data_IF_359490587441
#
_entry.id   IF_359490587441
#
_cell.length_a   1.000
_cell.length_b   1.000
_cell.length_c   1.000
_cell.angle_alpha   90.00
_cell.angle_beta   90.00
_cell.angle_gamma   90.00
#
_symmetry.space_group_name_H-M   'P 1'
#
loop_
_entity.id
_entity.type
_entity.pdbx_description
1 polymer ?
#
# COMPACT_ATOMS: atom_id res chain seq x y z
N UNK A 1 2.03 15.59 16.82
CA UNK A 1 1.57 15.47 15.22
C UNK A 1 0.24 14.86 15.23
N UNK A 2 -0.30 15.56 14.32
CA UNK A 2 -1.79 14.78 14.04
C UNK A 2 -1.77 14.69 12.47
N UNK A 3 -2.27 13.32 12.35
CA UNK A 3 -2.86 12.87 11.34
C UNK A 3 -4.38 12.66 10.59
N UNK A 4 -4.58 13.47 9.25
CA UNK A 4 -6.18 13.35 9.34
C UNK A 4 -5.88 12.11 7.38
N UNK A 5 -6.58 11.40 7.14
CA UNK A 5 -6.65 10.53 6.28
C UNK A 5 -8.08 9.90 5.52
N UNK A 6 -7.86 10.52 4.25
CA UNK A 6 -9.44 9.52 3.34
C UNK A 6 -8.46 8.22 2.81
N UNK A 7 -8.51 7.00 2.96
CA UNK A 7 -8.32 6.25 2.16
C UNK A 7 -9.73 5.23 1.22
N UNK A 8 -9.47 5.57 0.17
CA UNK A 8 -10.71 4.90 -0.58
C UNK A 8 -10.74 4.03 -1.98
N UNK A 9 -11.31 3.04 -2.43
CA UNK A 9 -11.31 2.17 -3.01
C UNK A 9 -13.11 2.44 -4.24
N UNK A 10 -12.55 2.76 -5.96
CA UNK A 10 -14.02 2.98 -6.41
C UNK A 10 -13.77 2.05 -7.69
N UNK A 11 -15.17 1.23 -7.91
CA UNK A 11 -14.92 0.54 -9.32
C UNK A 11 -16.37 1.03 -10.05
N UNK A 12 -16.13 2.13 -11.52
CA UNK A 12 -17.66 2.32 -12.19
C UNK A 12 -17.64 1.21 -13.30
N UNK A 13 -18.74 0.50 -13.47
CA UNK A 13 -18.71 -0.23 -15.05
C UNK A 13 -19.76 0.10 -15.47
N UNK A 14 -20.12 0.03 -16.67
CA UNK A 14 -21.36 -0.16 -17.68
C UNK A 14 -20.86 -1.02 -18.79
N UNK A 15 -21.86 -1.93 -19.07
CA UNK A 15 -21.88 -2.75 -19.72
C UNK A 15 -23.05 -2.68 -20.55
N UNK A 16 -23.17 -2.04 -21.74
CA UNK A 16 -24.14 -1.96 -22.75
C UNK A 16 -24.38 -3.24 -23.84
N UNK A 17 -25.47 -3.43 -24.17
CA UNK A 17 -26.03 -4.45 -25.51
C UNK A 17 -26.95 -3.59 -26.31
N UNK A 18 -26.57 -3.26 -27.28
CA UNK A 18 -27.17 -2.81 -28.07
C UNK A 18 -28.43 -3.76 -29.12
N UNK A 19 -29.64 -3.78 -29.13
CA UNK A 19 -30.48 -4.22 -29.94
C UNK A 19 -31.33 -2.93 -31.48
N UNK A 20 -32.18 -3.74 -32.36
CA UNK A 20 -32.44 -3.16 -33.26
C UNK A 20 -33.03 -1.71 -33.09
N UNK A 21 -33.65 -1.60 -31.84
CA UNK A 21 -34.58 -0.24 -31.57
C UNK A 21 -34.59 -0.18 -30.24
N UNK A 22 -33.51 -0.52 -29.61
CA UNK A 22 -33.72 -0.43 -28.17
C UNK A 22 -31.78 -0.70 -27.32
N UNK A 23 -31.25 -0.50 -26.02
CA UNK A 23 -30.11 -0.57 -25.83
C UNK A 23 -30.26 -0.95 -24.19
N UNK A 24 -29.57 -2.45 -23.73
CA UNK A 24 -29.47 -2.64 -22.38
C UNK A 24 -28.49 -2.17 -21.63
N UNK A 25 -28.51 -1.89 -20.15
CA UNK A 25 -27.70 -1.21 -19.62
C UNK A 25 -27.37 -1.87 -18.74
N UNK A 26 -26.32 -2.04 -17.89
CA UNK A 26 -25.77 -2.95 -16.42
C UNK A 26 -24.51 -2.32 -16.32
N UNK A 27 -25.11 -1.67 -15.32
CA UNK A 27 -24.12 -0.65 -14.60
C UNK A 27 -23.69 -0.94 -12.92
N UNK A 28 -22.42 -1.05 -12.23
CA UNK A 28 -22.09 -1.04 -11.05
C UNK A 28 -21.33 0.29 -10.64
N UNK A 29 -21.35 0.56 -9.85
CA UNK A 29 -21.43 1.46 -8.73
C UNK A 29 -20.69 0.91 -7.43
N UNK A 30 -19.43 0.66 -7.18
CA UNK A 30 -19.03 -0.02 -6.25
C UNK A 30 -17.91 1.11 -5.08
N UNK A 31 -17.66 1.71 -4.40
CA UNK A 31 -17.29 2.38 -3.74
C UNK A 31 -16.85 2.03 -2.09
N UNK A 32 -15.97 2.15 -1.95
CA UNK A 32 -15.49 1.91 -0.06
C UNK A 32 -14.40 2.95 0.44
N UNK A 33 -14.57 3.41 1.26
CA UNK A 33 -13.56 4.24 1.66
C UNK A 33 -13.52 4.45 3.52
N UNK A 34 -12.60 5.00 4.01
CA UNK A 34 -12.32 4.52 5.54
C UNK A 34 -12.02 6.08 5.69
N UNK A 35 -12.00 6.97 6.38
CA UNK A 35 -11.89 8.57 6.92
C UNK A 35 -11.04 7.92 8.69
N UNK A 36 -9.55 8.20 8.72
CA UNK A 36 -9.35 8.12 9.98
C UNK A 36 -9.10 9.46 10.45
N UNK A 37 -9.48 9.64 11.53
CA UNK A 37 -8.85 10.65 13.05
C UNK A 37 -7.66 10.70 12.90
N UNK A 38 -7.52 11.86 14.14
CA UNK A 38 -5.82 11.59 14.92
C UNK A 38 -6.12 10.74 15.94
N UNK A 39 -4.93 9.77 16.05
CA UNK A 39 -4.76 9.56 17.52
C UNK A 39 -4.59 7.63 17.37
N UNK A 40 -4.27 6.99 18.00
CA UNK A 40 -3.85 5.71 17.75
C UNK A 40 -4.81 4.11 18.14
N UNK A 41 -6.01 4.95 18.38
CA UNK A 41 -7.39 4.23 18.66
C UNK A 41 -8.28 3.41 17.37
N UNK A 42 -8.94 2.74 17.37
CA UNK A 42 -10.17 2.40 15.99
C UNK A 42 -10.13 3.63 15.08
N UNK A 43 -10.39 3.26 14.20
CA UNK A 43 -11.00 4.43 13.12
C UNK A 43 -10.08 5.97 12.89
N UNK A 44 -8.78 5.47 13.96
CA UNK A 44 -7.82 6.77 13.94
C UNK A 44 -5.72 6.17 13.29
N UNK A 45 -5.29 7.37 12.79
CA UNK A 45 -4.01 6.91 12.99
C UNK A 45 -3.26 8.36 13.07
N UNK A 46 -2.62 8.30 13.30
CA UNK A 46 -1.14 9.28 13.85
C UNK A 46 0.59 9.24 13.46
N UNK A 47 0.53 8.01 12.34
CA UNK A 47 1.81 8.07 11.58
C UNK A 47 1.66 7.85 10.05
N UNK A 48 2.57 8.89 9.34
CA UNK A 48 2.24 8.60 7.89
C UNK A 48 3.85 8.53 7.07
N UNK A 49 3.78 7.98 6.60
CA UNK A 49 4.94 7.66 5.39
C UNK A 49 4.20 7.91 3.78
N UNK A 50 5.14 8.30 2.94
CA UNK A 50 5.24 8.51 1.71
C UNK A 50 6.30 9.15 1.24
N UNK A 51 6.25 8.19 -0.03
CA UNK A 51 7.57 8.58 -1.06
C UNK A 51 7.44 8.29 -2.71
N UNK A 52 8.34 8.76 -3.38
CA UNK A 52 8.87 8.26 -4.62
C UNK A 52 9.92 7.61 -4.62
N UNK A 53 10.05 5.91 -4.90
CA UNK A 53 11.45 5.45 -4.45
C UNK A 53 11.56 4.87 -5.96
N UNK A 54 13.24 4.95 -6.52
CA UNK A 54 13.65 3.94 -7.31
C UNK A 54 14.50 3.41 -7.34
N UNK A 55 14.25 1.65 -7.83
CA UNK A 55 15.44 0.95 -7.82
C UNK A 55 15.98 0.29 -9.06
N UNK A 56 17.14 0.28 -9.02
CA UNK A 56 17.87 0.00 -9.85
C UNK A 56 17.69 -1.43 -10.53
N UNK A 57 18.79 -1.71 -12.00
CA UNK A 57 18.00 -2.62 -12.07
C UNK A 57 18.73 -4.64 -11.03
N UNK A 58 17.86 -5.16 -11.08
CA UNK A 58 18.35 -6.46 -9.87
C UNK A 58 17.94 -5.95 -8.58
N UNK A 59 17.57 -4.41 -8.27
CA UNK A 59 18.11 -4.24 -6.93
C UNK A 59 16.97 -4.33 -6.44
N UNK A 60 16.58 -4.65 -5.18
CA UNK A 60 15.92 -4.65 -3.75
C UNK A 60 15.90 -3.80 -2.58
N UNK A 61 14.87 -3.44 -1.97
CA UNK A 61 15.07 -2.92 -0.16
C UNK A 61 14.31 -3.37 0.42
N UNK A 62 14.34 -2.92 1.55
CA UNK A 62 13.67 -3.84 2.82
C UNK A 62 13.20 -2.53 3.48
N UNK A 63 12.19 -2.19 3.77
CA UNK A 63 11.45 -0.44 4.17
C UNK A 63 10.92 -0.96 5.56
N UNK A 64 12.26 -0.59 6.39
CA UNK A 64 11.77 -0.75 7.95
C UNK A 64 10.38 0.04 8.32
N UNK A 65 9.28 -0.65 8.64
CA UNK A 65 8.05 -0.53 9.35
C UNK A 65 8.51 0.30 10.76
N UNK A 66 9.36 0.03 11.45
CA UNK A 66 9.76 -0.07 13.04
C UNK A 66 10.92 0.66 13.40
N UNK A 67 11.37 1.61 12.84
CA UNK A 67 12.43 2.69 13.04
C UNK A 67 13.19 3.54 12.01
N UNK A 68 13.09 3.12 10.96
CA UNK A 68 13.82 3.73 10.05
C UNK A 68 13.63 4.97 9.04
N UNK A 69 12.18 4.51 9.18
CA UNK A 69 11.53 5.44 7.59
C UNK A 69 11.11 7.00 8.81
N UNK A 70 11.28 7.77 8.04
CA UNK A 70 11.39 9.44 8.64
C UNK A 70 10.11 9.71 8.17
N UNK A 71 9.35 10.65 8.62
CA UNK A 71 8.34 11.46 8.44
C UNK A 71 8.64 12.60 7.61
N UNK A 72 8.07 13.35 7.71
CA UNK A 72 7.97 14.61 6.79
C UNK A 72 9.10 15.87 7.16
N UNK A 73 9.20 15.73 8.53
CA UNK A 73 9.68 16.38 9.78
C UNK A 73 11.16 15.93 10.11
N UNK A 74 11.65 14.78 9.53
CA UNK A 74 12.72 14.14 9.71
C UNK A 74 12.69 12.94 11.51
N UNK A 75 11.24 12.98 11.79
CA UNK A 75 11.66 11.72 12.63
C UNK A 75 11.47 10.91 12.53
N UNK A 76 11.68 9.69 13.33
CA UNK A 76 11.99 7.89 13.00
C UNK A 76 10.25 7.94 13.30
N UNK A 77 9.78 7.02 12.19
CA UNK A 77 8.25 6.43 12.42
C UNK A 77 8.61 4.95 12.94
N UNK A 78 7.71 4.60 13.92
CA UNK A 78 7.62 3.43 14.35
C UNK A 78 6.30 3.17 14.08
N UNK A 79 5.55 1.86 13.55
CA UNK A 79 4.43 2.10 13.50
C UNK A 79 4.00 0.31 13.68
N UNK A 80 3.23 0.36 14.51
CA UNK A 80 2.86 -0.58 15.51
C UNK A 80 1.47 -1.19 14.79
N UNK A 81 1.30 -0.82 13.95
CA UNK A 81 0.29 -1.08 12.97
C UNK A 81 -0.10 -0.26 11.80
N UNK A 82 -0.39 -1.04 10.67
CA UNK A 82 -0.58 -0.08 9.21
C UNK A 82 -2.20 -0.13 9.16
N UNK A 83 -2.76 1.33 8.86
CA UNK A 83 -3.78 1.26 8.62
C UNK A 83 -4.42 1.23 7.19
N UNK A 84 -3.52 1.91 6.44
CA UNK A 84 -3.40 1.23 5.13
C UNK A 84 -2.29 1.47 4.33
N UNK A 85 -1.72 0.87 3.11
CA UNK A 85 -0.87 0.58 2.29
C UNK A 85 -1.43 1.17 0.64
N UNK A 86 -0.20 1.83 -0.13
CA UNK A 86 -1.27 2.02 -1.19
C UNK A 86 0.78 1.55 -1.94
N UNK A 87 0.62 0.84 -3.25
CA UNK A 87 1.72 1.25 -3.76
C UNK A 87 1.11 1.28 -5.04
N UNK A 88 2.07 2.00 -6.13
CA UNK A 88 2.17 2.04 -7.48
C UNK A 88 3.05 2.03 -8.80
N UNK A 89 3.11 1.66 -9.12
CA UNK A 89 4.34 0.95 -9.95
C UNK A 89 4.04 2.34 -11.24
N UNK A 90 5.38 2.78 -11.92
CA UNK A 90 5.24 3.88 -12.41
C UNK A 90 4.58 3.61 -13.95
N UNK A 91 3.94 3.96 -14.78
CA UNK A 91 3.70 3.29 -16.33
C UNK A 91 5.01 3.46 -17.01
N UNK A 92 5.90 4.09 -16.55
CA UNK A 92 7.13 4.09 -17.80
C UNK A 92 8.03 3.08 -17.32
N UNK A 93 7.59 1.89 -16.56
CA UNK A 93 8.48 1.00 -16.52
C UNK A 93 8.65 -0.01 -17.29
N UNK A 94 10.03 -0.40 -16.86
CA UNK A 94 9.56 -1.86 -18.30
C UNK A 94 9.66 -3.17 -17.61
N UNK A 95 10.03 -3.48 -16.38
CA UNK A 95 9.78 -4.54 -15.30
C UNK A 95 8.90 -4.30 -14.48
N UNK A 96 8.88 -5.14 -13.46
CA UNK A 96 7.58 -5.28 -12.39
C UNK A 96 8.19 -4.83 -11.02
N UNK A 97 7.26 -3.78 -10.52
CA UNK A 97 7.55 -3.83 -9.22
C UNK A 97 7.00 -5.14 -7.98
N UNK A 98 7.56 -5.97 -7.34
CA UNK A 98 7.15 -6.73 -6.63
C UNK A 98 7.72 -6.09 -4.70
N UNK A 99 6.07 -6.75 -4.62
CA UNK A 99 5.95 -5.83 -2.94
C UNK A 99 6.02 -7.20 -1.94
N UNK A 100 6.87 -7.32 -1.09
CA UNK A 100 6.73 -8.71 0.24
C UNK A 100 7.46 -9.44 -0.15
N UNK A 101 7.95 -10.25 0.60
CA UNK A 101 8.48 -11.92 0.41
C UNK A 101 9.84 -11.10 1.12
N UNK A 102 10.58 -10.32 2.46
CA UNK A 102 11.32 -10.32 2.75
C UNK A 102 12.01 -11.13 3.52
N UNK A 103 13.52 -11.50 3.02
CA UNK A 103 14.07 -12.72 3.75
C UNK A 103 14.14 -12.95 5.08
N UNK A 104 14.17 -11.79 6.30
CA UNK A 104 14.24 -11.93 7.17
C UNK A 104 13.15 -10.96 7.85
N UNK A 105 12.63 -11.14 9.18
CA UNK A 105 11.70 -10.30 9.78
C UNK A 105 10.64 -10.11 8.96
N UNK A 106 9.73 -10.63 7.62
CA UNK A 106 8.75 -10.05 6.97
C UNK A 106 7.77 -9.72 7.53
N UNK A 107 6.98 -8.22 7.10
CA UNK A 107 5.87 -8.28 7.92
C UNK A 107 4.99 -8.95 6.75
N UNK A 108 4.11 -9.66 7.80
CA UNK A 108 3.21 -10.54 7.82
C UNK A 108 1.74 -10.02 7.39
N UNK A 109 1.78 -8.76 8.51
CA UNK A 109 0.15 -8.14 8.54
C UNK A 109 -0.49 -7.94 7.19
N UNK A 110 -0.45 -8.15 6.10
CA UNK A 110 -1.21 -8.09 4.61
C UNK A 110 -1.25 -9.24 4.22
N UNK A 111 0.43 -9.92 4.04
CA UNK A 111 0.20 -10.88 3.33
C UNK A 111 1.30 -12.21 4.13
N UNK A 112 1.31 -13.52 3.54
CA UNK A 112 2.00 -14.56 3.87
C UNK A 112 3.81 -13.99 4.37
N UNK A 113 4.39 -14.86 4.65
CA UNK A 113 5.90 -14.34 5.16
C UNK A 113 6.65 -14.87 3.85
N UNK A 114 6.17 -15.33 2.69
CA UNK A 114 6.74 -15.63 1.62
C UNK A 114 5.99 -15.08 0.01
N UNK A 115 4.81 -15.05 0.77
CA UNK A 115 3.66 -14.18 -0.21
C UNK A 115 4.43 -12.24 -0.94
N UNK A 116 3.55 -12.74 -2.34
CA UNK A 116 4.07 -11.32 -3.12
C UNK A 116 3.14 -10.70 -3.58
N UNK A 117 3.24 -9.51 -3.90
CA UNK A 117 1.98 -8.77 -5.14
C UNK A 117 3.25 -8.11 -6.09
N UNK A 118 2.48 -9.19 -7.37
CA UNK A 118 3.57 -8.24 -8.39
C UNK A 118 2.79 -6.89 -9.34
N UNK A 119 3.03 -6.01 -9.18
CA UNK A 119 2.51 -4.88 -10.37
C UNK A 119 3.32 -4.65 -11.05
N UNK A 120 2.67 -5.07 -12.31
CA UNK A 120 2.96 -4.53 -13.26
C UNK A 120 3.24 -3.00 -13.96
N UNK A 121 3.86 -2.46 -14.88
CA UNK A 121 3.87 -1.20 -15.12
C UNK A 121 2.41 -0.77 -15.42
N UNK A 122 2.39 0.58 -14.53
CA UNK A 122 0.95 1.18 -14.00
C UNK A 122 -0.36 0.45 -13.35
N UNK A 123 0.16 -0.54 -12.63
CA UNK A 123 -0.99 -1.32 -11.99
C UNK A 123 -0.50 -0.58 -10.60
N UNK A 124 -1.25 -0.58 -9.79
CA UNK A 124 -1.54 -0.18 -8.02
C UNK A 124 -2.22 -1.18 -7.27
N UNK A 125 -1.96 -1.15 -6.29
CA UNK A 125 -2.73 -2.62 -5.26
C UNK A 125 -2.40 -1.00 -4.05
N UNK A 126 -3.63 -1.19 -3.16
CA UNK A 126 -4.37 -0.91 -1.95
C UNK A 126 -4.63 -1.78 -1.14
N UNK A 127 -4.45 -1.46 0.15
CA UNK A 127 -4.90 -2.28 1.37
C UNK A 127 -5.26 -1.70 2.60
N UNK A 128 -6.51 -1.14 3.12
CA UNK A 128 -7.17 -0.64 4.02
C UNK A 128 -7.99 -0.87 5.50
N UNK A 129 -8.01 -0.47 6.37
CA UNK A 129 -8.50 -1.23 7.68
C UNK A 129 -9.63 -0.35 7.90
N UNK A 130 -10.45 -0.86 8.34
CA UNK A 130 -11.71 -0.41 8.43
C UNK A 130 -11.79 0.09 10.14
N UNK A 131 -12.95 1.31 9.45
CA UNK A 131 -12.63 2.23 10.20
C UNK A 131 -13.09 1.47 12.36
N UNK A 132 -13.69 0.39 12.27
CA UNK A 132 -14.00 -0.48 13.50
C UNK A 132 -12.62 -1.09 13.87
N UNK A 133 -11.56 -1.41 13.39
CA UNK A 133 -10.28 -1.71 13.08
C UNK A 133 -9.16 -1.65 13.78
N UNK A 134 -9.55 -1.70 15.26
CA UNK A 134 -8.38 -1.06 16.25
C UNK A 134 -6.73 -1.95 15.76
N UNK A 135 -7.03 -3.44 15.41
CA UNK A 135 -6.02 -4.41 15.14
C UNK A 135 -4.63 -3.90 13.81
N UNK A 136 -5.67 -3.81 12.68
CA UNK A 136 -5.25 -3.70 11.65
C UNK A 136 -4.27 -4.58 10.84
N UNK A 137 -3.61 -3.86 10.10
CA UNK A 137 -2.30 -4.64 10.12
C UNK A 137 -1.39 -4.89 10.76
N UNK A 138 -0.64 -5.80 11.87
CA UNK A 138 -0.01 -5.28 13.30
C UNK A 138 1.92 -5.64 12.63
N UNK A 139 2.42 -4.85 12.94
CA UNK A 139 3.72 -4.71 12.70
C UNK A 139 4.28 -4.88 13.91
N UNK A 140 5.83 -5.60 13.92
CA UNK A 140 6.23 -6.23 15.30
C UNK A 140 7.68 -6.07 14.97
N UNK A 141 8.05 -5.11 15.72
CA UNK A 141 9.56 -4.48 15.90
C UNK A 141 10.96 -5.67 15.99
N UNK A 142 11.56 -5.52 14.86
CA UNK A 142 12.64 -6.42 15.08
C UNK A 142 12.69 -7.98 14.79
N UNK A 143 11.03 -8.03 14.22
CA UNK A 143 10.60 -9.64 14.17
C UNK A 143 9.45 -9.75 12.98
N UNK A 144 9.09 -8.70 12.43
CA UNK A 144 8.09 -8.99 11.73
C UNK A 144 7.67 -7.18 10.98
N UNK A 145 8.52 -7.01 10.27
CA UNK A 145 8.03 -5.50 9.94
C UNK A 145 8.86 -5.01 8.92
N UNK A 146 10.06 -5.78 7.93
CA UNK A 146 10.26 -5.37 6.65
C UNK A 146 9.26 -5.63 5.57
N UNK A 147 8.74 -4.77 5.14
CA UNK A 147 8.08 -4.30 3.32
C UNK A 147 9.11 -4.74 2.61
N UNK A 148 9.40 -6.03 1.87
CA UNK A 148 10.17 -5.56 0.83
C UNK A 148 9.40 -5.22 -0.65
N UNK A 149 10.60 -4.29 -1.34
CA UNK A 149 10.09 -3.75 -2.55
C UNK A 149 11.42 -4.47 -3.61
N UNK A 150 11.12 -4.95 -4.65
CA UNK A 150 11.91 -5.12 -5.17
C UNK A 150 11.92 -4.92 -7.01
N UNK A 151 12.93 -4.75 -7.51
CA UNK A 151 12.73 -4.62 -9.36
C UNK A 151 12.78 -6.03 -9.84
N UNK A 152 12.10 -6.63 -10.68
CA UNK A 152 11.80 -7.97 -11.55
C UNK A 152 12.56 -7.97 -12.08
N UNK A 153 13.88 -7.03 -12.91
CA UNK A 153 14.34 -7.18 -13.84
C UNK A 153 15.65 -6.72 -13.87
N UNK A 154 16.62 -7.35 -14.97
CA UNK A 154 17.74 -7.04 -14.80
C UNK A 154 18.23 -5.46 -15.96
N UNK A 155 17.44 -5.34 -16.61
CA UNK A 155 17.98 -4.59 -17.85
C UNK A 155 17.99 -2.86 -17.61
N UNK A 156 16.82 -2.61 -16.76
CA UNK A 156 16.06 -1.48 -16.27
C UNK A 156 16.26 -1.21 -15.29
N UNK A 157 16.22 0.36 -14.10
CA UNK A 157 15.27 0.35 -13.24
C UNK A 157 13.88 0.74 -13.57
N UNK A 158 13.11 0.08 -11.90
CA UNK A 158 11.47 0.65 -11.78
C UNK A 158 11.54 1.74 -10.78
N UNK A 159 10.62 2.24 -11.18
CA UNK A 159 10.34 3.78 -10.22
C UNK A 159 9.47 3.53 -9.64
N UNK A 160 8.23 3.45 -7.81
CA UNK A 160 6.97 3.48 -7.75
C UNK A 160 6.67 4.40 -6.74
N UNK A 161 5.75 4.66 -6.46
CA UNK A 161 4.98 5.30 -5.67
C UNK A 161 4.46 4.56 -3.85
N UNK A 162 4.77 5.04 -2.93
CA UNK A 162 4.14 4.19 -1.78
C UNK A 162 3.60 5.00 -0.53
N UNK A 163 2.41 5.23 -0.12
CA UNK A 163 1.87 5.70 0.90
C UNK A 163 1.33 4.52 1.81
N UNK A 164 1.93 4.69 3.54
CA UNK A 164 1.89 4.15 4.10
C UNK A 164 1.21 4.93 5.24
N UNK A 165 -0.19 4.53 6.14
CA UNK A 165 -0.83 5.23 7.37
C UNK A 165 -0.89 4.70 8.39
N UNK A 166 -0.97 4.91 9.24
CA UNK A 166 -0.32 3.55 10.19
C UNK A 166 -0.92 4.60 11.94
N UNK A 167 -0.78 3.90 12.93
CA UNK A 167 -0.39 4.09 14.38
C UNK A 167 0.64 3.60 15.15
N UNK A 168 1.36 4.55 16.01
CA UNK A 168 2.01 4.20 16.94
C UNK A 168 2.01 3.41 17.91
N UNK A 169 0.56 2.85 18.07
CA UNK A 169 -0.26 1.83 19.22
C UNK A 169 -1.62 1.80 19.23
#
# INVERSE_FOLDING_TARGET
MGVTSTLSMAASVSQTKALDLTSVEDSLAFRRAVNLGSGTTAGKADKVFHDRRTLAASATEDLDLAGVLLDAFGAALTFVRVKGLYVSAADANVNNVVVGGAATNPWIGLLTATGTLTLRPGASVGAMAGVADATAYAVTAGTGDLLKVANSGAGTSVTYDIVIIGASA
#
